data_IF_304765836141
#
_entry.id   IF_304765836141
#
_cell.length_a   1.000
_cell.length_b   1.000
_cell.length_c   1.000
_cell.angle_alpha   90.00
_cell.angle_beta   90.00
_cell.angle_gamma   90.00
#
_symmetry.space_group_name_H-M   'P 1'
#
loop_
_entity.id
_entity.type
_entity.pdbx_description
1 polymer ?
#
# COMPACT_ATOMS: atom_id res chain seq x y z
N UNK A 1 17.19 29.62 14.54
CA UNK A 1 16.12 29.43 14.16
C UNK A 1 15.06 28.13 14.27
N UNK A 2 13.83 28.38 14.85
CA UNK A 2 12.96 27.23 15.02
C UNK A 2 12.72 26.77 13.56
N UNK A 3 12.77 24.67 13.37
CA UNK A 3 12.66 24.61 12.17
C UNK A 3 10.85 25.20 11.53
N UNK A 4 10.94 25.62 10.13
CA UNK A 4 9.59 26.21 9.67
C UNK A 4 8.75 24.92 10.21
N UNK A 5 7.44 25.38 10.59
CA UNK A 5 6.25 24.58 10.60
C UNK A 5 6.18 23.61 9.57
N UNK A 6 5.86 22.36 9.88
CA UNK A 6 5.59 21.32 9.33
C UNK A 6 4.47 21.77 8.13
N UNK A 7 4.58 21.92 7.02
CA UNK A 7 3.51 22.23 6.46
C UNK A 7 2.09 21.23 6.00
N UNK A 8 2.21 20.02 6.33
CA UNK A 8 1.53 18.88 6.70
C UNK A 8 0.55 19.28 7.99
N UNK A 9 1.20 19.67 9.00
CA UNK A 9 0.61 19.91 9.97
C UNK A 9 -0.48 21.50 10.17
N UNK A 10 -0.25 22.62 9.28
CA UNK A 10 -1.34 23.71 8.74
C UNK A 10 -2.44 22.89 8.29
N UNK A 11 -2.28 22.14 6.98
CA UNK A 11 -3.61 21.20 6.18
C UNK A 11 -4.62 20.41 7.49
N UNK A 12 -3.44 19.72 8.32
CA UNK A 12 -4.15 18.93 9.16
C UNK A 12 -4.75 20.02 10.31
N UNK A 13 -5.04 21.13 10.58
CA UNK A 13 -5.17 22.85 11.47
C UNK A 13 -7.02 22.15 11.35
N UNK A 14 -7.90 22.01 12.46
CA UNK A 14 -9.51 21.72 12.53
C UNK A 14 -9.65 23.05 11.86
N UNK A 15 -10.65 23.43 10.81
CA UNK A 15 -11.52 24.82 10.15
C UNK A 15 -10.04 25.72 9.42
N UNK A 16 -9.12 25.04 9.34
CA UNK A 16 -8.36 25.43 8.16
C UNK A 16 -8.98 25.88 6.67
N UNK A 17 -9.11 25.07 6.27
CA UNK A 17 -10.33 24.94 5.06
C UNK A 17 -11.15 25.92 4.77
N UNK A 18 -12.13 25.79 6.03
CA UNK A 18 -13.14 27.00 6.31
C UNK A 18 -12.79 28.21 6.47
N UNK A 19 -11.13 28.72 6.38
CA UNK A 19 -11.41 30.19 6.35
C UNK A 19 -10.64 30.80 4.97
N UNK A 20 -10.53 29.68 3.92
CA UNK A 20 -9.99 30.29 2.65
C UNK A 20 -11.23 30.28 1.95
N UNK A 21 -11.03 31.32 0.71
CA UNK A 21 -11.54 31.84 -0.43
C UNK A 21 -12.52 30.60 -1.36
N UNK A 22 -13.83 31.17 -1.24
CA UNK A 22 -14.51 29.90 -1.81
C UNK A 22 -13.64 29.86 -3.44
N UNK A 23 -12.71 30.71 -4.31
CA UNK A 23 -12.38 30.40 -5.54
C UNK A 23 -10.78 29.56 -5.33
N UNK A 24 -10.52 29.72 -4.48
CA UNK A 24 -9.49 28.87 -3.57
C UNK A 24 -9.79 27.40 -3.17
N UNK A 25 -10.82 27.34 -2.68
CA UNK A 25 -11.58 25.82 -2.60
C UNK A 25 -12.11 25.29 -3.54
N UNK A 26 -12.66 25.73 -4.74
CA UNK A 26 -12.85 25.37 -5.76
C UNK A 26 -11.70 25.27 -6.73
N UNK A 27 -10.67 25.52 -6.71
CA UNK A 27 -9.45 25.47 -7.59
C UNK A 27 -8.46 23.63 -6.59
N UNK A 28 -8.95 24.03 -5.23
CA UNK A 28 -8.51 23.16 -4.80
C UNK A 28 -9.44 21.46 -4.49
N UNK A 29 -10.57 21.73 -4.61
CA UNK A 29 -11.20 20.53 -5.00
C UNK A 29 -11.28 20.18 -6.42
N UNK A 30 -10.82 20.87 -7.17
CA UNK A 30 -11.03 20.64 -8.81
C UNK A 30 -9.60 19.58 -9.00
N UNK A 31 -8.07 20.42 -8.22
CA UNK A 31 -6.91 19.17 -8.55
C UNK A 31 -7.12 18.12 -7.76
N UNK A 32 -7.95 18.08 -6.26
CA UNK A 32 -8.16 16.88 -6.13
C UNK A 32 -8.76 15.90 -6.37
N UNK A 33 -9.77 16.27 -7.26
CA UNK A 33 -10.24 15.12 -8.50
C UNK A 33 -9.39 14.57 -9.21
N UNK A 34 -9.18 15.83 -10.22
CA UNK A 34 -8.37 15.14 -11.00
C UNK A 34 -6.85 14.40 -10.54
N UNK A 35 -6.37 14.32 -9.46
CA UNK A 35 -5.38 14.09 -9.05
C UNK A 35 -5.62 12.31 -8.55
N UNK A 36 -7.01 12.55 -8.26
CA UNK A 36 -7.26 10.74 -8.25
C UNK A 36 -7.89 10.24 -8.90
N UNK A 37 -8.34 10.81 -9.88
CA UNK A 37 -9.02 10.38 -10.91
C UNK A 37 -7.80 9.86 -11.96
N UNK A 38 -6.56 10.39 -12.30
CA UNK A 38 -5.40 10.08 -12.52
C UNK A 38 -5.00 8.75 -12.04
N UNK A 39 -4.53 9.20 -10.70
CA UNK A 39 -4.33 7.77 -9.79
C UNK A 39 -5.21 6.81 -10.13
N UNK A 40 -6.65 6.57 -9.85
CA UNK A 40 -7.11 5.86 -9.86
C UNK A 40 -7.33 4.75 -11.70
N UNK A 41 -6.63 5.45 -12.70
CA UNK A 41 -6.70 5.68 -13.91
C UNK A 41 -6.62 3.74 -14.10
N UNK A 42 -4.98 3.71 -13.28
CA UNK A 42 -4.49 1.96 -13.34
C UNK A 42 -5.31 1.12 -12.54
N UNK A 43 -5.54 1.26 -12.10
CA UNK A 43 -7.00 0.46 -11.24
C UNK A 43 -8.22 0.70 -11.17
N UNK A 44 -9.14 0.76 -12.04
CA UNK A 44 -10.43 1.25 -11.82
C UNK A 44 -11.34 -0.13 -11.96
N UNK A 45 -10.84 -1.43 -11.91
CA UNK A 45 -11.36 -2.52 -11.90
C UNK A 45 -11.36 -3.27 -10.87
N UNK A 46 -10.79 -2.50 -9.25
CA UNK A 46 -10.57 -2.80 -8.01
C UNK A 46 -12.17 -2.05 -7.60
N UNK A 47 -12.84 -0.90 -8.11
CA UNK A 47 -13.55 -0.25 -7.64
C UNK A 47 -15.13 -0.66 -8.64
N UNK A 48 -14.89 -1.53 -9.75
CA UNK A 48 -16.10 -2.31 -10.25
C UNK A 48 -16.63 -2.90 -9.38
N UNK A 49 -18.17 -3.55 -10.45
CA UNK A 49 -18.66 -4.43 -9.60
C UNK A 49 -18.16 -6.00 -9.36
N UNK A 50 -18.30 -6.82 -8.28
CA UNK A 50 -17.69 -7.67 -7.37
C UNK A 50 -16.23 -7.37 -7.42
N UNK A 51 -15.30 -6.32 -7.77
CA UNK A 51 -14.22 -5.98 -7.25
C UNK A 51 -13.41 -6.82 -8.11
N UNK A 52 -12.95 -7.61 -9.42
CA UNK A 52 -12.39 -8.32 -9.70
C UNK A 52 -10.73 -8.02 -9.95
N UNK A 53 -10.87 -6.74 -9.70
CA UNK A 53 -9.15 -5.99 -9.83
C UNK A 53 -8.48 -6.40 -8.47
N UNK A 54 -8.99 -6.73 -7.32
CA UNK A 54 -8.87 -6.72 -5.94
C UNK A 54 -8.63 -8.10 -5.98
N UNK A 55 -9.46 -9.30 -5.76
CA UNK A 55 -9.25 -10.43 -6.08
C UNK A 55 -7.93 -10.83 -6.65
N UNK A 56 -7.58 -10.24 -8.07
CA UNK A 56 -6.39 -10.60 -9.03
C UNK A 56 -5.34 -10.22 -8.22
N UNK A 57 -5.36 -9.00 -7.52
CA UNK A 57 -4.17 -8.05 -6.55
C UNK A 57 -3.98 -9.24 -5.86
N UNK A 58 -4.98 -9.73 -4.84
CA UNK A 58 -4.69 -10.25 -3.86
C UNK A 58 -3.98 -12.22 -4.37
N UNK A 59 -4.75 -12.69 -5.26
CA UNK A 59 -4.06 -13.85 -5.67
C UNK A 59 -2.78 -13.68 -6.26
N UNK A 60 -2.51 -12.51 -7.07
CA UNK A 60 -0.59 -12.24 -7.40
C UNK A 60 -0.19 -11.77 -6.20
N UNK A 61 -0.27 -11.52 -5.17
CA UNK A 61 0.39 -11.20 -3.95
C UNK A 61 0.61 -12.32 -3.17
N UNK A 62 -0.14 -13.14 -3.33
CA UNK A 62 -0.17 -14.85 -2.48
C UNK A 62 0.99 -15.68 -3.67
N UNK A 63 0.88 -15.89 -4.69
CA UNK A 63 1.99 -15.90 -5.71
C UNK A 63 3.63 -15.58 -5.43
N UNK A 64 3.54 -14.24 -5.40
CA UNK A 64 4.58 -13.54 -4.58
C UNK A 64 5.44 -14.33 -3.43
N UNK A 65 4.65 -13.75 -2.55
CA UNK A 65 4.77 -14.29 -1.09
C UNK A 65 5.00 -16.04 -0.81
N UNK A 66 4.35 -16.71 -1.91
CA UNK A 66 5.35 -18.16 -1.96
C UNK A 66 6.40 -18.12 -2.54
N UNK A 67 6.98 -16.97 -3.40
CA UNK A 67 8.26 -17.15 -4.41
C UNK A 67 9.31 -16.76 -3.36
N UNK A 68 8.91 -15.76 -2.41
CA UNK A 68 9.98 -14.91 -2.30
C UNK A 68 10.40 -15.84 -0.64
N UNK A 69 9.25 -16.09 0.20
CA UNK A 69 9.35 -17.24 1.20
C UNK A 69 7.96 -18.53 1.77
N UNK A 70 8.37 -19.05 0.92
CA UNK A 70 7.27 -20.51 0.76
C UNK A 70 7.32 -20.98 2.42
N UNK A 71 8.14 -20.85 3.32
CA UNK A 71 7.96 -21.16 4.58
C UNK A 71 7.07 -20.33 5.37
N UNK A 72 6.71 -19.33 5.19
CA UNK A 72 5.90 -18.06 5.62
C UNK A 72 4.63 -18.28 4.94
N UNK A 73 4.32 -18.37 3.66
CA UNK A 73 3.20 -18.93 2.81
C UNK A 73 2.63 -20.24 3.69
N UNK A 74 3.03 -21.52 3.35
CA UNK A 74 2.50 -22.63 4.08
C UNK A 74 2.30 -22.23 5.78
N UNK A 75 2.81 -21.44 6.41
CA UNK A 75 2.98 -21.52 7.64
C UNK A 75 1.09 -20.51 8.12
N UNK A 76 1.35 -19.58 6.94
CA UNK A 76 -0.12 -19.17 6.74
C UNK A 76 -1.28 -19.71 6.64
N UNK A 77 -1.18 -20.37 5.88
CA UNK A 77 -1.94 -21.39 5.04
C UNK A 77 -2.14 -22.68 6.51
N UNK A 78 -1.20 -22.90 6.86
CA UNK A 78 -1.50 -23.85 8.15
C UNK A 78 -2.19 -23.55 8.91
N UNK A 79 -2.18 -21.92 9.24
CA UNK A 79 -3.37 -21.53 10.34
C UNK A 79 -4.75 -21.06 9.43
N UNK A 80 -4.47 -21.42 8.53
CA UNK A 80 -6.20 -21.17 7.85
C UNK A 80 -6.74 -19.72 7.45
N UNK A 81 -5.45 -18.75 7.22
CA UNK A 81 -5.48 -17.53 6.95
C UNK A 81 -5.19 -17.56 5.89
N UNK A 82 -6.24 -16.96 4.98
CA UNK A 82 -6.39 -16.95 3.77
C UNK A 82 -6.17 -14.83 3.59
N UNK A 83 -5.08 -14.61 2.02
CA UNK A 83 -4.55 -13.20 2.10
C UNK A 83 -6.32 -12.32 2.04
N UNK A 84 -7.70 -13.06 1.59
CA UNK A 84 -8.34 -12.00 1.66
C UNK A 84 -8.80 -11.33 2.85
N UNK A 85 -8.70 -11.76 4.19
CA UNK A 85 -9.13 -11.79 5.24
C UNK A 85 -8.03 -10.35 5.93
N UNK A 86 -6.87 -10.37 5.63
CA UNK A 86 -6.00 -9.27 5.91
C UNK A 86 -5.80 -8.11 4.68
N UNK A 87 -5.35 -8.87 3.40
CA UNK A 87 -4.83 -7.41 2.31
C UNK A 87 -5.77 -7.25 1.97
N UNK A 88 -7.33 -7.86 1.70
CA UNK A 88 -8.31 -6.87 0.94
C UNK A 88 -8.32 -5.06 1.55
N UNK A 89 -8.26 -4.82 2.46
CA UNK A 89 -7.85 -3.56 3.21
C UNK A 89 -6.94 -2.63 2.35
N UNK A 90 -5.19 -3.55 1.98
CA UNK A 90 -4.45 -2.99 1.92
C UNK A 90 -4.12 -2.64 0.72
N UNK A 91 -4.90 -3.77 -0.37
CA UNK A 91 -5.21 -3.39 -1.92
C UNK A 91 -6.32 -2.34 -2.11
N UNK A 92 -7.54 -2.49 -1.40
CA UNK A 92 -8.78 -1.47 -2.06
C UNK A 92 -8.31 0.20 -1.24
N UNK A 93 -7.40 0.31 0.02
CA UNK A 93 -7.10 1.58 0.09
C UNK A 93 -5.55 1.73 -0.30
N UNK A 94 -5.04 1.14 -0.98
CA UNK A 94 -3.21 1.02 -1.47
C UNK A 94 -2.56 1.64 -0.14
N UNK A 95 -2.55 0.60 0.67
CA UNK A 95 -2.22 0.45 2.10
C UNK A 95 -2.36 1.83 3.14
N UNK A 96 -2.62 3.09 2.85
CA UNK A 96 -2.78 4.16 3.61
C UNK A 96 -3.51 3.87 4.72
N UNK A 97 -3.73 3.15 4.69
CA UNK A 97 -4.87 3.29 6.59
C UNK A 97 -4.20 2.16 7.34
N UNK A 98 -3.05 1.72 6.54
CA UNK A 98 -1.89 0.99 7.82
C UNK A 98 -0.81 1.85 7.66
N UNK A 99 -0.20 3.19 7.80
CA UNK A 99 0.68 4.05 7.75
C UNK A 99 0.13 5.52 8.45
N UNK A 100 0.65 5.92 8.63
CA UNK A 100 1.17 7.37 9.86
C UNK A 100 0.55 8.10 8.08
N UNK A 101 -0.03 9.23 8.17
CA UNK A 101 -0.31 10.11 7.13
C UNK A 101 0.51 10.77 6.24
N UNK A 102 1.64 11.04 6.84
CA UNK A 102 2.65 12.10 6.20
C UNK A 102 3.39 10.65 5.82
N UNK A 103 3.54 9.81 6.19
CA UNK A 103 4.17 8.32 5.37
C UNK A 103 3.33 7.83 4.21
N UNK A 104 2.11 7.88 4.38
CA UNK A 104 1.18 7.60 3.49
C UNK A 104 0.91 8.35 1.82
N UNK A 105 1.38 10.28 2.60
CA UNK A 105 1.67 10.62 1.33
C UNK A 105 2.98 10.47 0.54
N UNK A 106 4.48 10.42 1.69
CA UNK A 106 4.87 9.78 0.92
C UNK A 106 5.14 9.01 -0.14
N UNK A 107 4.34 7.55 0.43
CA UNK A 107 3.72 6.67 -0.65
C UNK A 107 3.44 6.31 -1.90
N UNK A 108 2.25 7.66 -1.90
CA UNK A 108 1.68 8.52 -2.51
C UNK A 108 2.09 8.85 -3.55
N UNK A 109 3.23 10.36 -3.35
CA UNK A 109 4.49 10.31 -4.31
C UNK A 109 5.19 9.04 -5.64
N UNK A 110 5.55 8.09 -5.17
CA UNK A 110 5.97 6.37 -5.72
C UNK A 110 4.36 6.20 -6.91
N UNK A 111 3.70 6.02 -6.18
CA UNK A 111 2.15 5.25 -6.95
C UNK A 111 1.76 6.50 -7.84
N UNK A 112 2.08 7.97 -7.47
CA UNK A 112 1.69 8.59 -8.71
C UNK A 112 2.71 8.93 -9.70
N UNK A 113 4.37 8.37 -9.67
CA UNK A 113 5.49 8.28 -10.29
C UNK A 113 4.96 6.46 -11.56
N UNK A 114 4.68 6.18 -10.55
CA UNK A 114 4.13 4.68 -11.41
C UNK A 114 3.13 4.80 -12.24
N UNK A 115 2.78 5.65 -12.08
CA UNK A 115 0.87 5.93 -13.15
C UNK A 115 0.57 4.45 -13.39
N UNK A 116 0.16 3.99 -14.94
CA UNK A 116 -0.44 2.89 -15.38
C UNK A 116 0.11 1.85 -15.04
N UNK A 117 1.36 1.09 -14.28
CA UNK A 117 1.90 0.24 -13.87
C UNK A 117 1.69 0.06 -12.19
N UNK A 118 0.90 1.13 -11.47
CA UNK A 118 0.41 1.13 -10.07
C UNK A 118 -0.32 -0.15 -9.94
N UNK A 119 -0.84 -0.91 -10.62
CA UNK A 119 -1.78 -2.20 -10.47
C UNK A 119 -0.61 -3.53 -10.04
N UNK A 120 0.35 -3.35 -11.01
CA UNK A 120 0.94 -4.43 -10.71
C UNK A 120 2.06 -4.13 -9.22
N UNK A 121 2.57 -2.84 -9.20
CA UNK A 121 3.34 -2.64 -8.50
C UNK A 121 2.65 -2.82 -6.95
N UNK A 122 1.63 -2.52 -7.07
CA UNK A 122 1.00 -2.35 -5.91
C UNK A 122 0.76 -3.58 -5.38
N UNK A 123 0.80 -4.74 -5.86
CA UNK A 123 0.79 -6.12 -5.42
C UNK A 123 2.42 -6.83 -4.63
N UNK A 124 2.94 -5.86 -5.35
CA UNK A 124 4.66 -6.38 -4.87
C UNK A 124 4.98 -5.75 -3.64
N UNK A 125 3.88 -4.00 -3.34
CA UNK A 125 4.17 -3.38 -2.01
C UNK A 125 3.58 -4.00 -1.19
N UNK A 126 2.36 -4.34 -1.61
CA UNK A 126 1.57 -5.29 -0.11
C UNK A 126 2.56 -6.94 -0.03
N UNK A 127 3.23 -7.23 -0.85
CA UNK A 127 3.86 -8.36 -0.53
C UNK A 127 5.09 -8.28 0.19
N UNK A 128 5.90 -6.80 0.08
CA UNK A 128 6.90 -6.26 1.10
C UNK A 128 6.14 -6.01 2.50
N UNK A 129 5.20 -4.90 2.57
CA UNK A 129 4.63 -4.73 4.04
C UNK A 129 4.52 -6.41 4.45
N UNK A 130 4.24 -7.05 4.16
CA UNK A 130 3.77 -8.63 4.53
C UNK A 130 5.54 -8.92 4.87
N UNK A 131 6.46 -8.95 4.58
CA UNK A 131 7.48 -9.78 4.63
C UNK A 131 8.35 -8.35 5.27
N UNK A 132 8.02 -7.50 5.66
CA UNK A 132 7.86 -7.01 6.88
C UNK A 132 8.03 -6.98 7.89
N UNK A 133 7.34 -8.49 8.44
CA UNK A 133 6.76 -9.11 9.58
C UNK A 133 7.21 -10.66 9.83
N UNK A 134 7.66 -10.95 8.62
CA UNK A 134 7.97 -12.50 8.30
C UNK A 134 8.41 -13.24 9.59
N UNK A 135 9.87 -12.51 10.21
CA UNK A 135 10.07 -13.40 11.67
C UNK A 135 9.02 -13.32 12.93
N UNK A 136 8.13 -12.47 12.95
CA UNK A 136 7.04 -12.10 14.05
C UNK A 136 5.57 -13.13 13.57
N UNK A 137 5.40 -13.08 12.24
CA UNK A 137 4.04 -13.82 11.84
C UNK A 137 4.62 -15.38 11.57
N UNK A 138 5.66 -15.65 11.48
CA UNK A 138 6.45 -17.28 11.25
C UNK A 138 5.92 -17.70 12.78
N UNK A 139 5.68 -16.66 13.68
CA UNK A 139 5.80 -17.45 15.75
C UNK A 139 4.37 -17.33 16.37
N UNK A 140 3.27 -16.77 14.78
CA UNK A 140 1.88 -16.79 15.59
C UNK A 140 1.05 -17.52 15.11
N UNK A 141 -0.30 -17.94 16.08
CA UNK A 141 -1.05 -18.90 15.83
C UNK A 141 -2.25 -17.84 15.02
N UNK A 142 -2.87 -18.37 14.62
CA UNK A 142 -4.63 -18.02 13.47
C UNK A 142 -4.98 -16.42 14.32
N UNK A 143 -5.35 -16.49 15.68
CA UNK A 143 -5.64 -15.17 16.48
C UNK A 143 -4.84 -14.31 16.11
N UNK A 144 -3.65 -14.47 16.36
CA UNK A 144 -2.70 -13.55 16.32
C UNK A 144 -2.41 -12.71 15.04
N UNK A 145 -2.41 -13.59 13.97
CA UNK A 145 -2.16 -13.34 12.99
C UNK A 145 -2.86 -12.55 12.36
N UNK A 146 -4.31 -12.88 12.75
CA UNK A 146 -5.36 -11.56 12.12
C UNK A 146 -5.69 -10.35 13.08
N UNK A 147 -4.91 -10.02 13.69
CA UNK A 147 -5.11 -9.71 15.28
C UNK A 147 -4.58 -8.63 14.60
N UNK A 148 -2.63 -9.10 14.15
CA UNK A 148 -1.68 -8.73 14.33
C UNK A 148 -1.60 -7.45 12.41
N UNK A 149 -2.32 -8.34 11.91
CA UNK A 149 -2.58 -7.96 10.24
C UNK A 149 -3.40 -6.74 10.20
N UNK A 150 -4.28 -6.71 10.37
CA UNK A 150 -5.49 -6.16 10.90
C UNK A 150 -4.93 -4.69 11.45
N UNK A 151 -4.07 -4.59 12.26
CA UNK A 151 -3.53 -3.39 13.02
C UNK A 151 -1.75 -3.79 13.23
N UNK A 152 -1.09 -3.55 12.26
CA UNK A 152 0.82 -3.57 12.04
C UNK A 152 0.70 -2.70 12.54
N UNK A 153 2.25 -2.72 13.60
CA UNK A 153 2.58 -1.87 14.10
C UNK A 153 3.33 -0.72 13.50
N UNK A 154 2.98 0.35 12.85
CA UNK A 154 3.64 1.06 12.14
C UNK A 154 3.58 2.41 12.54
N UNK A 155 2.94 2.76 13.52
CA UNK A 155 3.40 4.20 14.36
C UNK A 155 4.84 4.44 14.79
N UNK A 156 5.57 3.89 14.66
CA UNK A 156 6.95 4.37 14.76
C UNK A 156 7.91 4.06 13.74
N UNK A 157 6.92 3.77 12.83
CA UNK A 157 7.70 4.15 10.70
C UNK A 157 8.05 5.21 10.76
N UNK A 158 9.02 5.54 10.11
CA UNK A 158 10.19 6.54 9.32
C UNK A 158 10.09 6.57 8.08
N UNK A 159 10.09 7.59 7.33
CA UNK A 159 10.24 7.55 6.00
C UNK A 159 11.46 6.34 5.35
N UNK A 160 12.68 6.10 5.93
CA UNK A 160 13.60 5.00 5.59
C UNK A 160 12.89 3.68 5.87
N UNK A 161 11.65 3.19 6.57
CA UNK A 161 10.76 2.11 6.61
C UNK A 161 10.01 2.01 5.19
N UNK A 162 9.30 3.34 4.57
CA UNK A 162 8.75 3.25 3.63
C UNK A 162 9.87 3.08 2.37
N UNK A 163 10.48 3.75 2.43
CA UNK A 163 11.90 3.61 1.29
C UNK A 163 12.57 2.08 1.41
N UNK A 164 12.45 1.73 2.48
CA UNK A 164 13.12 0.06 2.38
C UNK A 164 12.07 -1.14 1.74
N UNK A 165 10.89 -0.29 2.40
CA UNK A 165 9.65 -1.57 1.43
C UNK A 165 9.72 -1.23 -0.03
N UNK A 166 9.47 0.18 -0.26
CA UNK A 166 9.43 0.34 -1.59
C UNK A 166 10.83 -0.39 -2.49
N UNK A 167 11.60 -0.46 -2.26
CA UNK A 167 12.95 -0.82 -2.36
C UNK A 167 13.37 -2.16 -2.89
N UNK A 168 12.35 -3.02 -1.80
CA UNK A 168 12.20 -4.67 -2.02
C UNK A 168 10.76 -4.54 -3.36
N UNK A 169 10.11 -4.35 -2.87
CA UNK A 169 9.07 -4.05 -3.74
C UNK A 169 9.70 -4.14 -5.50
N UNK A 170 10.55 -2.83 -5.56
CA UNK A 170 11.20 -2.87 -7.30
C UNK A 170 11.91 -3.50 -7.81
N UNK A 171 12.97 -4.48 -6.71
CA UNK A 171 13.66 -5.16 -6.71
C UNK A 171 12.70 -6.91 -6.85
N UNK A 172 11.71 -7.04 -6.38
CA UNK A 172 11.19 -8.32 -6.45
C UNK A 172 10.20 -7.86 -8.00
N UNK A 173 9.86 -6.94 -8.56
CA UNK A 173 9.01 -6.49 -9.90
C UNK A 173 9.98 -6.87 -10.73
N UNK A 174 11.30 -6.50 -10.44
CA UNK A 174 12.27 -6.20 -11.60
C UNK A 174 12.78 -7.81 -11.71
N UNK A 175 12.82 -8.56 -10.47
CA UNK A 175 13.49 -10.04 -10.59
C UNK A 175 12.15 -10.84 -11.19
N UNK A 176 10.94 -10.64 -10.48
CA UNK A 176 9.71 -11.83 -11.06
C UNK A 176 9.05 -11.32 -12.85
N UNK A 177 9.42 -9.87 -13.13
CA UNK A 177 8.36 -9.77 -14.59
C UNK A 177 10.16 -9.63 -15.34
N UNK A 178 10.70 -9.57 -14.67
CA UNK A 178 12.29 -9.45 -15.49
C UNK A 178 12.54 -11.14 -16.23
N UNK A 179 12.25 -12.24 -15.31
CA UNK A 179 12.24 -13.60 -15.23
C UNK A 179 11.79 -14.18 -16.33
N UNK A 180 10.61 -13.81 -16.69
CA UNK A 180 9.16 -13.78 -17.82
C UNK A 180 9.87 -13.81 -19.36
N UNK A 181 10.74 -12.59 -19.24
CA UNK A 181 11.43 -12.04 -20.69
C UNK A 181 12.83 -12.60 -21.06
N UNK A 182 12.80 -13.52 -20.57
CA UNK A 182 14.58 -14.19 -20.99
C UNK A 182 13.91 -15.95 -21.69
N UNK A 183 12.34 -16.20 -21.37
CA UNK A 183 12.03 -17.49 -21.79
C UNK A 183 11.23 -17.32 -23.26
N UNK A 184 11.07 -16.36 -23.88
CA UNK A 184 10.22 -16.24 -24.80
C UNK A 184 10.86 -16.24 -25.70
#
# INVERSE_FOLDING_TARGET
APPPPDPLALLAAPGAAEQLPEEVLLVVEADAYWCLSKLLDGIQDQYTYAQPGIQRALFRMHEVVCRVDGGLAEHLHGQGLEPVQFAFRWINCLLLRELPFALGVRLWDTYLAEGLALREFLVYVAAAFLMGWAPQLARMDFQELIMFLQKPPTAAWTERDVESMLARAHLWRATFDGAAGHFG
#
